data_IF_091332245925
#
_entry.id   IF_091332245925
#
_cell.length_a   1.000
_cell.length_b   1.000
_cell.length_c   1.000
_cell.angle_alpha   90.00
_cell.angle_beta   90.00
_cell.angle_gamma   90.00
#
_symmetry.space_group_name_H-M   'P 1'
#
loop_
_entity.id
_entity.type
_entity.pdbx_description
1 polymer ?
#
# COMPACT_ATOMS: atom_id res chain seq x y z
N UNK A 1 -25.24 -2.84 15.34
CA UNK A 1 -23.48 -3.32 15.55
C UNK A 1 -22.84 -1.88 15.01
N UNK A 2 -22.09 -1.59 16.18
CA UNK A 2 -20.74 -0.94 16.14
C UNK A 2 -19.42 -1.69 14.79
N UNK A 3 -18.91 -1.08 14.04
CA UNK A 3 -17.35 -1.49 13.57
C UNK A 3 -16.38 -0.92 13.83
N UNK A 4 -15.75 -1.68 14.13
CA UNK A 4 -14.25 -1.44 14.44
C UNK A 4 -13.44 -0.58 13.47
N UNK A 5 -12.59 0.72 13.79
CA UNK A 5 -11.81 1.17 12.73
C UNK A 5 -10.56 0.32 12.59
N UNK A 6 -10.66 -0.25 11.22
CA UNK A 6 -9.29 -0.89 11.07
C UNK A 6 -8.38 0.02 10.70
N UNK A 7 -6.93 -0.38 11.42
CA UNK A 7 -5.79 0.07 11.11
C UNK A 7 -4.28 -0.26 10.32
N UNK A 8 -3.76 0.78 9.37
CA UNK A 8 -2.91 0.31 8.34
C UNK A 8 -1.34 1.08 8.78
N UNK A 9 -0.39 0.61 9.67
CA UNK A 9 0.72 1.30 9.78
C UNK A 9 1.42 1.42 8.62
N UNK A 10 1.80 1.92 7.93
CA UNK A 10 2.71 2.29 6.52
C UNK A 10 4.58 2.88 6.92
N UNK A 11 5.07 2.10 6.09
CA UNK A 11 6.46 2.31 5.65
C UNK A 11 7.15 1.87 6.89
N UNK A 12 6.64 0.79 7.45
CA UNK A 12 7.98 0.35 8.66
C UNK A 12 9.25 -0.78 8.23
N UNK A 13 10.14 -0.33 9.03
CA UNK A 13 11.31 -1.15 8.05
C UNK A 13 12.00 -1.79 8.58
N UNK A 14 11.66 -1.94 9.99
CA UNK A 14 12.36 -3.13 11.44
C UNK A 14 11.31 -3.91 11.66
N UNK A 15 11.90 -4.65 12.05
CA UNK A 15 11.16 -5.71 12.83
C UNK A 15 10.36 -5.74 14.07
N UNK A 16 11.41 -4.77 14.88
CA UNK A 16 10.69 -4.39 16.22
C UNK A 16 9.73 -3.59 15.98
N UNK A 17 9.43 -2.85 14.98
CA UNK A 17 8.42 -1.92 14.74
C UNK A 17 7.28 -2.79 14.47
N UNK A 18 7.11 -3.47 13.05
CA UNK A 18 6.25 -4.61 13.09
C UNK A 18 6.21 -5.30 14.24
N UNK A 19 6.78 -5.77 14.89
CA UNK A 19 5.85 -6.47 16.12
C UNK A 19 5.50 -5.54 17.05
N UNK A 20 5.90 -4.20 16.79
CA UNK A 20 5.17 -3.29 18.32
C UNK A 20 3.85 -2.56 17.60
N UNK A 21 3.77 -3.06 16.42
CA UNK A 21 2.53 -2.35 15.46
C UNK A 21 0.98 -3.26 15.48
N UNK A 22 2.19 -4.78 15.58
CA UNK A 22 0.99 -5.81 15.50
C UNK A 22 0.64 -6.34 16.77
N UNK A 23 1.14 -6.06 17.78
CA UNK A 23 1.07 -6.24 19.29
C UNK A 23 -0.15 -5.30 19.60
N UNK A 24 -0.24 -3.57 19.33
CA UNK A 24 -0.48 -2.56 19.29
C UNK A 24 -2.58 -2.50 18.56
N UNK A 25 -2.48 -3.81 17.63
CA UNK A 25 -3.86 -3.89 17.26
C UNK A 25 -3.72 -3.48 15.71
N UNK A 26 -2.61 -3.34 14.98
CA UNK A 26 -2.58 -3.23 13.79
C UNK A 26 -3.55 -3.90 13.15
N UNK A 27 -4.14 -3.64 11.95
CA UNK A 27 -4.66 -4.82 11.20
C UNK A 27 -3.73 -4.89 9.48
N UNK A 28 -3.26 -3.97 9.27
CA UNK A 28 -2.23 -4.40 8.48
C UNK A 28 -0.81 -3.40 8.44
N UNK A 29 0.11 -3.89 7.57
CA UNK A 29 1.10 -3.24 7.34
C UNK A 29 2.01 -2.85 6.31
N UNK A 30 2.17 -1.97 5.34
CA UNK A 30 2.51 -1.00 4.81
C UNK A 30 3.96 -1.09 4.48
N UNK A 31 4.32 -1.77 3.38
CA UNK A 31 6.23 -1.65 2.93
C UNK A 31 6.15 -1.37 1.54
N UNK A 32 6.90 -0.19 1.94
CA UNK A 32 7.23 0.93 0.40
C UNK A 32 8.08 0.81 -0.22
N UNK A 33 8.04 -0.07 -1.09
CA UNK A 33 8.93 -0.42 -2.41
C UNK A 33 9.36 0.87 -3.22
N UNK A 34 9.31 1.60 -3.16
CA UNK A 34 9.60 3.42 -4.07
C UNK A 34 10.99 3.49 -3.25
N UNK A 35 11.82 3.56 -4.30
CA UNK A 35 13.93 3.55 -3.81
C UNK A 35 13.63 5.04 -3.51
N UNK A 36 12.78 5.95 -3.81
CA UNK A 36 13.33 7.33 -3.57
C UNK A 36 12.98 7.35 -2.11
N UNK A 37 11.59 6.68 -0.92
CA UNK A 37 11.27 7.00 -0.23
C UNK A 37 12.28 6.22 0.82
N UNK A 38 12.81 7.28 2.24
CA UNK A 38 13.10 7.28 3.13
C UNK A 38 12.69 6.18 4.05
N UNK A 39 11.69 5.38 3.67
CA UNK A 39 11.17 4.08 4.69
C UNK A 39 11.14 3.05 3.41
N UNK A 40 12.44 3.21 2.45
CA UNK A 40 11.77 2.14 1.45
C UNK A 40 12.58 0.96 1.93
N UNK A 41 12.13 -0.48 1.18
CA UNK A 41 12.57 -1.59 1.81
C UNK A 41 12.85 -2.60 0.35
N UNK A 42 13.87 -3.46 0.00
CA UNK A 42 13.61 -4.08 -0.70
C UNK A 42 12.50 -5.31 -0.67
N UNK A 43 12.05 -6.18 -2.18
CA UNK A 43 11.42 -7.10 -2.12
C UNK A 43 11.55 -7.89 -0.56
N UNK A 44 13.39 -8.13 -0.63
CA UNK A 44 13.52 -9.08 0.22
C UNK A 44 13.63 -9.24 1.59
N UNK A 45 13.15 -7.71 1.80
CA UNK A 45 13.36 -7.27 2.93
C UNK A 45 11.77 -7.08 3.26
N UNK A 46 10.85 -7.03 2.74
CA UNK A 46 9.73 -7.12 2.52
C UNK A 46 9.14 -8.23 3.46
N UNK A 47 9.45 -9.30 2.90
CA UNK A 47 9.34 -10.78 2.64
C UNK A 47 9.21 -10.87 3.80
N UNK A 48 10.63 -10.81 4.10
CA UNK A 48 11.29 -11.50 5.25
C UNK A 48 10.33 -10.87 6.59
N UNK A 49 10.10 -9.90 6.27
CA UNK A 49 9.67 -8.60 7.50
C UNK A 49 7.44 -9.45 7.44
N UNK A 50 6.94 -9.41 6.41
CA UNK A 50 5.94 -10.00 6.24
C UNK A 50 5.60 -11.30 6.97
N UNK A 51 6.84 -12.28 6.74
CA UNK A 51 6.60 -13.68 7.60
C UNK A 51 6.62 -13.47 9.04
N UNK A 52 6.18 -12.35 9.44
CA UNK A 52 6.12 -12.16 11.07
C UNK A 52 5.02 -12.08 11.20
N UNK A 53 4.41 -11.51 10.11
CA UNK A 53 2.57 -10.93 10.55
C UNK A 53 2.03 -12.52 10.75
N UNK A 54 1.00 -12.06 11.79
CA UNK A 54 0.32 -13.37 12.31
C UNK A 54 -0.72 -13.51 11.78
N UNK A 55 -1.74 -14.77 11.52
CA UNK A 55 -3.23 -14.29 10.68
C UNK A 55 -3.57 -13.29 10.85
N UNK A 56 -4.56 -12.43 10.41
CA UNK A 56 -4.89 -11.38 10.18
C UNK A 56 -5.00 -10.03 10.31
N UNK A 57 -3.48 -10.53 9.84
CA UNK A 57 -2.62 -9.11 9.67
C UNK A 57 -2.33 -9.07 8.23
N UNK A 58 -2.59 -8.11 7.24
CA UNK A 58 -2.44 -8.20 5.80
C UNK A 58 -0.91 -7.51 5.87
N UNK A 59 0.06 -7.94 5.04
CA UNK A 59 0.70 -6.91 4.22
C UNK A 59 0.49 -6.61 3.47
N UNK A 60 0.51 -4.84 3.42
CA UNK A 60 0.73 -4.47 1.76
C UNK A 60 1.75 -3.98 1.40
N UNK A 61 1.88 -3.94 0.07
CA UNK A 61 3.29 -3.47 -1.03
C UNK A 61 2.43 -2.28 -1.56
N UNK A 62 3.17 -1.08 -1.30
CA UNK A 62 3.01 0.17 -1.63
C UNK A 62 4.19 0.60 -2.86
N UNK A 63 3.36 0.85 -3.94
CA UNK A 63 4.41 1.19 -5.19
C UNK A 63 3.94 2.59 -5.84
N UNK A 64 4.99 3.53 -6.07
CA UNK A 64 5.35 4.38 -6.99
C UNK A 64 5.86 4.24 -8.30
N UNK A 65 4.77 4.74 -9.17
CA UNK A 65 5.34 4.08 -10.49
C UNK A 65 6.06 3.18 -10.57
N UNK A 66 6.10 1.91 -10.25
CA UNK A 66 6.78 0.82 -10.35
C UNK A 66 6.97 -0.23 -11.70
N UNK A 67 7.64 -0.50 -12.69
CA UNK A 67 7.83 -1.24 -13.59
C UNK A 67 7.04 -2.82 -13.14
N UNK A 68 6.47 -3.52 -14.19
CA UNK A 68 5.70 -4.35 -14.58
C UNK A 68 6.08 -5.62 -13.82
N UNK A 69 7.80 -5.53 -13.71
CA UNK A 69 8.75 -6.72 -13.27
C UNK A 69 8.32 -6.59 -12.34
N UNK A 70 8.90 -5.51 -11.13
CA UNK A 70 8.88 -4.81 -9.99
C UNK A 70 7.70 -5.77 -9.15
N UNK A 71 6.60 -5.35 -9.90
CA UNK A 71 5.54 -5.40 -9.32
C UNK A 71 4.84 -7.15 -8.69
N UNK A 72 4.99 -7.73 -10.30
CA UNK A 72 5.46 -9.05 -10.33
C UNK A 72 6.21 -10.05 -9.29
N UNK A 73 7.29 -9.58 -9.01
CA UNK A 73 8.57 -9.71 -8.36
C UNK A 73 8.16 -9.45 -6.82
N UNK A 74 7.41 -9.02 -6.62
CA UNK A 74 6.89 -8.02 -4.97
C UNK A 74 5.78 -9.69 -4.57
N UNK A 75 4.84 -9.56 -6.11
CA UNK A 75 3.82 -10.50 -6.20
C UNK A 75 4.50 -11.91 -6.05
N UNK A 76 5.15 -12.16 -6.37
CA UNK A 76 5.70 -13.91 -6.10
C UNK A 76 6.33 -13.91 -4.96
N UNK A 77 7.39 -12.82 -4.26
CA UNK A 77 7.83 -13.01 -2.72
C UNK A 77 6.38 -12.81 -1.82
N UNK A 78 5.49 -12.05 -2.22
CA UNK A 78 4.08 -12.19 -1.11
C UNK A 78 3.18 -12.40 -1.71
N UNK A 79 2.65 -13.64 -1.62
CA UNK A 79 1.47 -13.84 -2.44
C UNK A 79 0.62 -13.37 -1.44
N UNK A 80 0.35 -13.16 -0.60
CA UNK A 80 -0.54 -12.79 0.47
C UNK A 80 -0.89 -11.57 0.37
N UNK A 81 -0.26 -10.39 -0.18
CA UNK A 81 0.18 -8.78 -0.13
C UNK A 81 -0.80 -8.38 -0.72
N UNK A 82 -1.70 -7.85 -0.05
CA UNK A 82 -2.43 -6.00 -0.78
C UNK A 82 -1.53 -5.41 -1.48
N UNK A 83 -2.23 -4.93 -2.73
CA UNK A 83 -0.95 -4.09 -3.20
C UNK A 83 -1.61 -2.47 -2.98
N UNK A 84 -1.11 -1.70 -3.23
CA UNK A 84 -1.27 -0.16 -3.28
C UNK A 84 -0.45 0.97 -3.74
N UNK A 85 -1.35 1.73 -4.95
CA UNK A 85 -0.84 2.38 -5.54
C UNK A 85 -0.34 3.52 -5.26
N UNK A 86 0.17 4.09 -5.31
CA UNK A 86 0.31 5.32 -4.84
C UNK A 86 1.19 6.79 -6.07
N UNK A 87 1.58 6.57 -6.77
CA UNK A 87 1.95 7.20 -7.80
C UNK A 87 0.69 7.77 -9.07
N UNK A 88 1.36 7.95 -10.32
CA UNK A 88 0.34 8.39 -10.92
C UNK A 88 -0.08 6.77 -12.20
N UNK A 89 -0.08 6.21 -11.71
CA UNK A 89 -0.56 4.67 -12.58
C UNK A 89 -1.78 4.92 -13.04
N UNK A 90 -1.88 4.37 -14.52
CA UNK A 90 -2.83 4.50 -14.82
C UNK A 90 -3.94 3.04 -14.62
N UNK A 91 -5.02 2.85 -14.67
CA UNK A 91 -6.64 1.74 -14.78
C UNK A 91 -5.67 0.76 -14.50
N UNK A 92 -5.36 0.47 -16.19
CA UNK A 92 -4.67 -0.17 -16.64
C UNK A 92 -3.60 -1.16 -16.16
N UNK A 93 -2.84 -0.06 -16.03
CA UNK A 93 -1.73 -0.37 -15.05
C UNK A 93 -1.92 -1.13 -13.65
N UNK A 94 -2.95 -0.78 -13.05
CA UNK A 94 -2.94 -1.08 -11.87
C UNK A 94 -3.66 -2.61 -11.93
N UNK A 95 -4.36 -2.58 -12.77
CA UNK A 95 -5.46 -4.28 -13.01
C UNK A 95 -4.64 -4.85 -13.99
N UNK A 96 -3.45 -4.69 -14.66
CA UNK A 96 -2.22 -5.39 -14.80
C UNK A 96 -1.74 -6.30 -14.14
N UNK A 97 -1.61 -6.31 -12.87
CA UNK A 97 -1.39 -6.86 -11.69
C UNK A 97 -2.12 -8.10 -11.00
N UNK A 98 -2.76 -8.21 -11.75
CA UNK A 98 -3.96 -9.30 -11.20
C UNK A 98 -4.27 -9.58 -9.97
N UNK A 99 -3.84 -8.43 -9.28
CA UNK A 99 -4.01 -8.81 -7.62
C UNK A 99 -5.11 -7.54 -7.03
N UNK A 100 -5.85 -7.80 -5.78
CA UNK A 100 -6.54 -6.69 -5.14
C UNK A 100 -5.21 -5.48 -4.91
N UNK A 101 -6.16 -4.57 -4.88
CA UNK A 101 -5.14 -3.01 -4.61
C UNK A 101 -6.18 -1.89 -4.33
N UNK A 102 -5.46 -1.05 -3.55
CA UNK A 102 -5.56 -0.04 -3.18
C UNK A 102 -4.98 0.90 -3.90
N UNK A 103 -6.29 2.60 -4.20
CA UNK A 103 -5.97 3.23 -5.30
C UNK A 103 -5.45 4.32 -4.07
N UNK A 104 -4.74 5.33 -3.48
CA UNK A 104 -4.16 6.54 -3.43
C UNK A 104 -4.71 7.54 -4.07
N UNK A 105 -5.37 8.75 -3.56
CA UNK A 105 -5.52 9.54 -4.40
C UNK A 105 -5.35 11.03 -3.72
N UNK A 106 -4.64 11.90 -4.29
CA UNK A 106 -4.42 13.63 -3.09
C UNK A 106 -5.78 13.93 -3.49
N UNK A 107 -5.98 14.31 -2.24
CA UNK A 107 -7.30 15.27 -1.59
C UNK A 107 -7.26 16.90 -1.93
N UNK A 108 -6.72 17.34 -3.30
CA UNK A 108 -6.40 18.37 -4.12
C UNK A 108 -7.60 19.01 -4.04
N UNK A 109 -7.80 20.89 -3.96
CA UNK A 109 -8.83 21.20 -4.36
C UNK A 109 -9.69 20.68 -5.95
N UNK A 110 -10.95 20.90 -6.16
CA UNK A 110 -11.40 20.16 -7.03
C UNK A 110 -11.19 18.55 -7.53
N UNK A 111 -11.15 18.04 -6.30
CA UNK A 111 -11.10 16.75 -6.87
C UNK A 111 -12.61 16.12 -6.23
N UNK A 112 -12.67 15.03 -7.52
CA UNK A 112 -14.38 14.79 -7.69
C UNK A 112 -13.55 13.25 -7.22
N UNK A 113 -14.47 12.86 -5.78
CA UNK A 113 -14.06 11.13 -5.54
C UNK A 113 -15.04 10.52 -6.40
N UNK A 114 -15.96 10.48 -6.78
CA UNK A 114 -17.04 9.72 -7.58
C UNK A 114 -16.06 9.81 -8.95
N UNK A 115 -15.46 10.81 -9.61
CA UNK A 115 -14.83 10.11 -10.45
C UNK A 115 -13.75 9.18 -10.60
N UNK A 116 -12.66 9.69 -9.11
CA UNK A 116 -12.09 8.79 -9.11
C UNK A 116 -12.33 7.49 -8.69
N UNK A 117 -13.74 7.09 -8.07
CA UNK A 117 -13.80 5.63 -8.02
C UNK A 117 -14.71 4.98 -9.72
N UNK A 118 -15.06 6.06 -10.72
CA UNK A 118 -15.64 5.95 -11.94
C UNK A 118 -14.12 5.40 -12.91
N UNK A 119 -13.23 5.80 -12.60
CA UNK A 119 -11.70 5.87 -13.03
C UNK A 119 -11.22 4.27 -12.30
N UNK A 120 -11.09 3.98 -11.42
CA UNK A 120 -10.74 3.37 -10.53
C UNK A 120 -11.73 1.73 -10.20
N UNK A 121 -12.75 0.97 -11.21
CA UNK A 121 -13.67 0.75 -10.77
C UNK A 121 -13.14 -0.60 -10.70
N UNK A 122 -11.82 -0.88 -10.42
CA UNK A 122 -11.76 -2.48 -9.93
C UNK A 122 -10.53 -2.15 -8.43
N UNK A 123 -10.80 -0.93 -8.06
CA UNK A 123 -9.62 -0.64 -6.99
C UNK A 123 -10.62 -1.26 -5.45
N UNK A 124 -9.79 -1.87 -4.59
CA UNK A 124 -10.50 -2.34 -3.53
C UNK A 124 -11.07 -1.44 -2.38
N UNK A 125 -10.80 -0.23 -2.51
CA UNK A 125 -11.01 1.10 -1.90
C UNK A 125 -9.95 2.26 -2.42
N UNK A 126 -10.45 3.44 -1.78
CA UNK A 126 -9.17 4.29 -2.37
C UNK A 126 -9.08 5.13 -1.10
N UNK A 127 -7.62 5.57 -1.02
CA UNK A 127 -7.04 5.75 0.43
C UNK A 127 -6.61 7.27 -0.20
N UNK A 128 -7.45 8.19 0.51
CA UNK A 128 -7.39 9.64 0.70
C UNK A 128 -5.88 10.04 1.08
N UNK A 129 -5.58 10.83 0.50
CA UNK A 129 -4.22 11.35 1.17
C UNK A 129 -3.76 13.23 1.07
N UNK A 130 -3.32 13.43 1.92
CA UNK A 130 -3.18 14.76 2.03
C UNK A 130 -2.46 15.30 1.05
N UNK A 131 -2.67 16.66 0.24
CA UNK A 131 -1.82 16.77 -0.97
C UNK A 131 -0.41 17.20 -0.96
N UNK A 132 0.16 17.17 -1.13
CA UNK A 132 1.74 17.08 -0.67
C UNK A 132 2.82 16.59 -2.06
N UNK A 133 4.13 18.01 -2.26
CA UNK A 133 4.84 17.67 -3.32
C UNK A 133 5.69 16.35 -3.54
N UNK A 134 5.54 15.58 -4.61
CA UNK A 134 5.89 14.26 -4.64
C UNK A 134 5.15 13.68 -4.23
N UNK A 135 5.59 12.32 -3.76
CA UNK A 135 4.79 10.77 -3.27
C UNK A 135 5.25 10.31 -2.36
N UNK A 136 4.26 9.81 -1.69
CA UNK A 136 4.07 8.45 -0.14
C UNK A 136 3.93 9.93 1.18
N UNK A 137 2.59 10.61 1.37
CA UNK A 137 2.72 10.95 2.73
C UNK A 137 3.60 12.35 3.24
N UNK A 138 2.07 13.25 3.61
CA UNK A 138 3.02 14.23 4.18
C UNK A 138 3.05 14.33 5.51
N UNK A 139 4.55 14.04 5.94
CA UNK A 139 4.64 13.85 7.36
C UNK A 139 5.82 13.16 7.80
#
# INVERSE_FOLDING_TARGET
MTQRTRIKICGLTREADVAAAVAAGADAIGFVLYAQSARHVTIEQAAALARTLPPFVTPVCLFVNAQPAQIAAAVAAMPNALLQFHGDETPAACDAAGRPYLRAVPMAPGLDLLDCLHRFPNAQALLLDAPVDGYGGGG
#
